data_IF_272052491152
#
_entry.id   IF_272052491152
#
_cell.length_a   1.000
_cell.length_b   1.000
_cell.length_c   1.000
_cell.angle_alpha   90.00
_cell.angle_beta   90.00
_cell.angle_gamma   90.00
#
_symmetry.space_group_name_H-M   'P 1'
#
loop_
_entity.id
_entity.type
_entity.pdbx_description
1 polymer ?
#
# COMPACT_ATOMS: atom_id res chain seq x y z
N UNK A 1 0.58 -12.65 13.26
CA UNK A 1 0.32 -11.76 11.70
C UNK A 1 -0.30 -10.56 12.38
N UNK A 2 -0.03 -9.68 11.68
CA UNK A 2 -0.94 -8.16 12.02
C UNK A 2 -1.54 -8.26 10.91
N UNK A 3 -2.90 -7.38 10.85
CA UNK A 3 -3.52 -6.63 10.03
C UNK A 3 -4.35 -5.64 10.39
N UNK A 4 -5.01 -5.27 9.25
CA UNK A 4 -6.05 -4.15 9.49
C UNK A 4 -6.90 -4.45 10.24
N UNK A 5 -7.91 -3.74 10.92
CA UNK A 5 -9.46 -3.85 11.12
C UNK A 5 -9.93 -2.12 11.31
N UNK A 6 -11.17 -2.51 10.62
CA UNK A 6 -11.85 -1.15 10.88
C UNK A 6 -12.86 -1.01 12.09
N UNK A 7 -13.17 -0.03 12.76
CA UNK A 7 -14.03 0.12 13.43
C UNK A 7 -15.00 1.48 13.36
N UNK A 8 -16.16 1.34 13.39
CA UNK A 8 -17.29 2.30 13.33
C UNK A 8 -17.65 3.34 14.35
N UNK A 9 -17.33 4.74 14.53
CA UNK A 9 -17.20 5.26 15.71
C UNK A 9 -18.12 6.56 15.52
N UNK A 10 -19.21 6.96 15.67
CA UNK A 10 -20.47 8.08 15.46
C UNK A 10 -20.39 8.27 13.88
N UNK A 11 -20.54 7.10 13.48
CA UNK A 11 -20.45 6.86 11.91
C UNK A 11 -19.63 7.14 10.65
N UNK A 12 -18.11 7.46 11.58
CA UNK A 12 -17.15 7.46 11.29
C UNK A 12 -16.24 6.20 10.99
N UNK A 13 -15.65 5.65 10.06
CA UNK A 13 -14.75 4.88 10.06
C UNK A 13 -13.12 5.27 10.51
N UNK A 14 -12.41 4.36 10.87
CA UNK A 14 -11.33 4.43 11.53
C UNK A 14 -10.50 3.23 11.76
N UNK A 15 -8.93 3.19 10.64
CA UNK A 15 -8.60 1.97 10.69
C UNK A 15 -7.37 1.73 11.92
N UNK A 16 -7.25 0.21 12.35
CA UNK A 16 -6.21 0.52 13.45
C UNK A 16 -5.34 -0.82 12.68
N UNK A 17 -4.01 -1.30 13.06
CA UNK A 17 -3.07 -2.27 13.01
C UNK A 17 -3.73 -3.15 14.55
N UNK A 18 -3.76 -4.48 14.03
CA UNK A 18 -4.09 -5.45 15.31
C UNK A 18 -3.56 -6.96 14.91
N UNK A 19 -3.42 -7.56 16.18
CA UNK A 19 -2.76 -8.63 16.21
C UNK A 19 -3.54 -9.44 16.63
N UNK A 20 -3.55 -10.90 16.62
CA UNK A 20 -3.95 -12.27 17.65
C UNK A 20 -2.87 -12.56 18.92
N UNK A 21 -3.63 -12.37 19.76
CA UNK A 21 -2.60 -13.00 20.91
C UNK A 21 -3.82 -14.22 21.54
N UNK A 22 -3.00 -15.51 22.13
CA UNK A 22 -3.45 -16.27 22.97
C UNK A 22 -3.58 -15.58 24.26
N UNK A 23 -4.79 -16.11 24.85
CA UNK A 23 -4.68 -15.71 26.46
C UNK A 23 -5.49 -16.98 26.78
N UNK A 24 -5.47 -16.91 28.13
CA UNK A 24 -5.92 -18.34 29.04
C UNK A 24 -6.99 -18.79 29.12
N UNK A 25 -8.38 -17.77 28.27
CA UNK A 25 -9.45 -17.45 28.01
C UNK A 25 -9.73 -17.61 26.37
N UNK A 26 -8.68 -17.62 25.75
CA UNK A 26 -8.59 -17.82 24.26
C UNK A 26 -8.11 -16.79 23.81
N UNK A 27 -8.72 -16.54 22.39
CA UNK A 27 -7.82 -15.84 21.49
C UNK A 27 -8.79 -14.35 21.84
N UNK A 28 -7.66 -13.32 21.63
CA UNK A 28 -8.16 -11.75 22.20
C UNK A 28 -7.02 -11.10 20.66
N UNK A 29 -7.62 -10.16 20.28
CA UNK A 29 -6.81 -9.38 19.64
C UNK A 29 -6.37 -7.99 20.38
N UNK A 30 -5.22 -7.72 20.00
CA UNK A 30 -4.56 -6.41 20.81
C UNK A 30 -4.26 -5.67 19.69
N UNK A 31 -4.39 -4.36 19.86
CA UNK A 31 -4.49 -3.21 18.99
C UNK A 31 -3.40 -2.52 19.53
N UNK A 32 -2.32 -2.67 18.18
CA UNK A 32 -0.58 -2.20 17.61
C UNK A 32 -0.77 -0.84 17.42
N UNK A 33 -1.79 -0.19 16.83
CA UNK A 33 -1.36 1.23 16.39
C UNK A 33 -2.38 1.83 15.52
N UNK A 34 -3.23 2.91 16.04
CA UNK A 34 -4.32 3.66 15.65
C UNK A 34 -3.64 4.07 13.90
N UNK A 35 -4.09 3.75 12.89
CA UNK A 35 -3.93 4.21 11.49
C UNK A 35 -4.09 5.45 10.43
N UNK A 36 -5.59 5.87 11.50
CA UNK A 36 -6.53 7.08 10.75
C UNK A 36 -7.63 6.91 10.52
N UNK A 37 -8.40 8.29 10.36
CA UNK A 37 -9.20 8.02 9.81
C UNK A 37 -9.50 7.20 8.44
N UNK A 38 -10.45 6.70 8.40
CA UNK A 38 -10.76 6.29 6.49
C UNK A 38 -11.25 7.19 5.63
N UNK A 39 -10.61 7.35 4.48
CA UNK A 39 -11.46 8.15 3.47
C UNK A 39 -11.30 6.92 2.31
N UNK A 40 -12.52 7.14 1.61
CA UNK A 40 -12.73 6.32 0.29
C UNK A 40 -12.67 7.08 -0.68
N UNK A 41 -11.42 6.87 -1.62
CA UNK A 41 -11.76 7.54 -2.83
C UNK A 41 -12.92 7.10 -4.26
N UNK A 42 -12.71 7.46 -4.94
CA UNK A 42 -14.20 7.26 -6.07
C UNK A 42 -13.08 6.83 -7.30
N UNK A 43 -13.31 5.50 -7.74
CA UNK A 43 -12.61 4.87 -9.04
C UNK A 43 -13.13 6.29 -10.16
N UNK A 44 -12.03 6.48 -10.80
CA UNK A 44 -12.92 6.97 -12.31
C UNK A 44 -13.25 6.54 -13.18
N UNK A 45 -14.02 6.68 -14.06
CA UNK A 45 -14.58 5.80 -15.24
C UNK A 45 -13.42 5.98 -16.38
N UNK A 46 -13.28 4.74 -16.90
CA UNK A 46 -12.60 5.11 -18.25
C UNK A 46 -12.69 5.69 -19.35
N UNK A 47 -13.46 6.69 -19.43
CA UNK A 47 -13.47 7.68 -20.75
C UNK A 47 -12.94 8.96 -20.03
N UNK A 48 -12.61 9.10 -18.73
CA UNK A 48 -11.60 10.25 -18.41
C UNK A 48 -10.44 9.95 -18.98
N UNK A 49 -10.01 8.52 -18.87
CA UNK A 49 -8.42 8.19 -19.30
C UNK A 49 -7.49 8.42 -20.59
N UNK A 50 -8.42 9.16 -21.33
CA UNK A 50 -7.94 8.84 -22.55
C UNK A 50 -6.78 10.45 -22.77
N UNK A 51 -7.28 11.57 -21.63
CA UNK A 51 -7.10 12.49 -22.39
C UNK A 51 -5.56 13.27 -20.98
N UNK A 52 -5.25 12.10 -19.97
CA UNK A 52 -3.89 12.36 -18.77
C UNK A 52 -2.90 11.24 -18.68
N UNK A 53 -2.92 10.41 -19.84
CA UNK A 53 -1.49 9.88 -19.83
C UNK A 53 -0.82 10.31 -19.62
N UNK A 54 -0.16 10.80 -18.96
CA UNK A 54 1.23 11.63 -18.14
C UNK A 54 2.26 9.97 -17.99
N UNK A 55 2.86 9.82 -19.22
CA UNK A 55 4.06 8.93 -19.40
C UNK A 55 4.88 8.72 -17.41
N UNK A 56 4.75 8.15 -16.79
CA UNK A 56 4.79 7.63 -15.69
C UNK A 56 6.50 7.96 -15.77
N UNK A 57 7.53 8.55 -15.84
CA UNK A 57 8.93 8.58 -15.75
C UNK A 57 9.13 8.57 -14.23
N UNK A 58 8.82 6.28 -13.80
CA UNK A 58 9.33 6.45 -12.54
C UNK A 58 9.98 4.93 -12.50
N UNK A 59 11.61 5.00 -11.94
CA UNK A 59 12.20 3.63 -11.95
C UNK A 59 11.75 2.77 -10.66
N UNK A 60 11.60 3.50 -9.66
CA UNK A 60 10.71 2.04 -8.88
C UNK A 60 9.73 2.03 -9.35
N UNK A 61 9.20 0.74 -9.35
CA UNK A 61 8.15 -0.21 -9.60
C UNK A 61 7.41 -0.03 -9.24
N UNK A 62 7.66 -0.13 -7.44
CA UNK A 62 6.50 -0.08 -6.34
C UNK A 62 6.08 1.50 -6.50
N UNK A 63 6.72 2.71 -6.23
CA UNK A 63 6.36 3.65 -6.38
C UNK A 63 5.51 4.29 -8.03
N UNK A 64 6.01 3.65 -9.02
CA UNK A 64 5.42 3.40 -10.27
C UNK A 64 3.88 2.96 -9.95
N UNK A 65 3.59 1.98 -9.41
CA UNK A 65 2.27 0.88 -8.98
C UNK A 65 1.32 2.17 -8.42
N UNK A 66 2.14 2.62 -7.04
CA UNK A 66 0.92 3.13 -6.45
C UNK A 66 0.73 4.49 -7.09
N UNK A 67 1.66 5.54 -8.10
CA UNK A 67 1.05 6.34 -8.88
C UNK A 67 0.22 6.02 -9.65
N UNK A 68 0.35 5.19 -10.78
CA UNK A 68 -0.81 4.90 -11.04
C UNK A 68 -2.23 4.03 -11.04
N UNK A 69 -1.85 3.91 -9.48
CA UNK A 69 -3.08 3.55 -8.94
C UNK A 69 -4.23 4.72 -8.50
N UNK A 70 -3.22 5.80 -7.39
CA UNK A 70 -3.50 6.65 -7.35
C UNK A 70 -4.72 7.93 -8.48
N UNK A 71 -3.50 7.75 -9.23
CA UNK A 71 -4.08 8.54 -10.92
C UNK A 71 -5.45 7.57 -11.42
N UNK A 72 -5.65 6.44 -11.77
CA UNK A 72 -7.19 5.50 -11.69
C UNK A 72 -8.01 6.39 -10.09
N UNK A 73 -7.65 6.68 -9.74
CA UNK A 73 -8.75 7.46 -8.25
C UNK A 73 -8.53 9.08 -8.64
N UNK A 74 -8.37 9.63 -9.31
CA UNK A 74 -8.23 11.12 -9.72
C UNK A 74 -7.04 11.72 -8.96
N UNK A 75 -6.29 11.47 -8.27
CA UNK A 75 -5.34 11.81 -7.95
C UNK A 75 -4.37 12.70 -8.95
N UNK A 76 -3.76 13.68 -8.91
CA UNK A 76 -2.55 14.39 -10.33
C UNK A 76 -2.27 14.50 -9.12
N UNK A 77 -0.38 14.25 -10.24
CA UNK A 77 0.69 14.49 -9.40
C UNK A 77 1.26 16.52 -9.71
N UNK A 78 1.72 16.25 -8.16
CA UNK A 78 2.48 17.39 -7.59
C UNK A 78 4.02 17.30 -7.18
N UNK A 79 4.91 17.46 -8.19
CA UNK A 79 6.56 17.19 -7.42
C UNK A 79 6.18 15.95 -6.99
N UNK A 80 7.02 15.46 -5.50
CA UNK A 80 7.05 14.65 -5.12
C UNK A 80 5.67 13.78 -4.31
N UNK A 81 4.46 14.47 -4.65
CA UNK A 81 3.18 14.17 -3.97
C UNK A 81 1.99 14.13 -5.12
N UNK A 82 0.94 12.99 -4.61
CA UNK A 82 0.10 12.63 -5.38
C UNK A 82 -1.21 13.34 -4.48
N UNK A 83 -2.29 14.28 -5.15
CA UNK A 83 -3.30 15.00 -4.39
C UNK A 83 -4.16 14.76 -5.03
N UNK A 84 -5.63 14.92 -3.57
CA UNK A 84 -7.05 14.83 -4.36
C UNK A 84 -7.17 15.52 -3.42
N UNK A 85 -7.93 16.82 -3.57
CA UNK A 85 -8.14 18.39 -2.38
C UNK A 85 -7.30 18.20 -1.59
N UNK A 86 -7.94 17.78 -0.28
CA UNK A 86 -6.99 18.04 1.26
C UNK A 86 -6.13 16.57 1.31
N UNK A 87 -6.04 15.80 0.59
CA UNK A 87 -5.27 14.93 0.72
C UNK A 87 -3.96 14.54 -0.25
N UNK A 88 -2.88 14.28 0.55
CA UNK A 88 -1.78 14.36 -0.12
C UNK A 88 -0.91 12.83 0.35
N UNK A 89 -0.47 11.97 -0.77
CA UNK A 89 0.29 10.93 -0.78
C UNK A 89 1.17 11.55 -0.93
N UNK A 90 2.89 11.49 -0.66
CA UNK A 90 3.87 12.04 -0.26
C UNK A 90 4.69 10.31 -0.96
N UNK A 91 5.29 10.41 -2.46
CA UNK A 91 5.60 8.79 -3.17
C UNK A 91 7.26 9.00 -2.54
N UNK A 92 7.70 9.45 -2.07
CA UNK A 92 8.97 9.39 -1.39
C UNK A 92 9.30 9.22 0.35
N UNK A 93 8.19 9.58 0.44
CA UNK A 93 8.16 9.29 1.99
C UNK A 93 7.27 8.07 2.52
N UNK A 94 6.25 7.77 1.58
CA UNK A 94 5.70 6.77 1.38
C UNK A 94 4.20 7.15 2.97
N UNK A 95 3.84 8.23 2.70
CA UNK A 95 3.40 9.05 3.86
C UNK A 95 1.78 9.64 3.27
N UNK A 96 0.64 8.46 3.87
CA UNK A 96 -0.57 9.36 3.50
C UNK A 96 -1.53 10.49 4.74
N UNK A 97 -1.74 11.43 4.35
CA UNK A 97 -1.93 13.12 5.61
C UNK A 97 -3.27 13.64 4.37
N UNK A 98 -4.02 14.17 5.65
CA UNK A 98 -5.43 15.12 5.19
C UNK A 98 -5.02 16.25 6.17
N UNK A 99 -5.07 17.40 5.41
CA UNK A 99 -4.89 18.43 6.57
C UNK A 99 -3.73 18.31 7.76
N UNK A 100 -2.67 17.61 6.86
CA UNK A 100 -1.08 17.38 8.04
C UNK A 100 -1.41 15.85 8.69
N UNK A 101 -2.66 15.44 8.73
CA UNK A 101 -2.72 14.41 9.66
C UNK A 101 -3.27 13.03 9.26
N UNK A 102 -2.47 11.79 9.73
CA UNK A 102 -2.25 10.69 9.24
C UNK A 102 -3.92 10.29 9.11
N UNK A 103 -4.18 9.21 7.83
CA UNK A 103 -4.98 8.88 7.35
C UNK A 103 -5.29 7.45 6.51
N UNK A 104 -5.84 7.24 5.85
CA UNK A 104 -6.10 5.57 5.61
C UNK A 104 -6.92 5.68 4.39
N UNK A 105 -6.31 5.82 3.34
CA UNK A 105 -7.54 5.12 1.96
C UNK A 105 -7.60 4.21 1.29
N UNK A 106 -9.08 3.82 1.55
CA UNK A 106 -10.34 2.50 1.34
C UNK A 106 -9.93 2.66 -0.13
N UNK A 107 -8.72 1.61 -0.65
CA UNK A 107 -8.95 1.48 -2.09
C UNK A 107 -8.96 -0.35 -2.90
N UNK A 108 -9.49 -0.36 -3.73
CA UNK A 108 -9.62 -1.40 -3.97
C UNK A 108 -9.98 -2.49 -3.03
N UNK A 109 -9.58 -3.61 -2.31
CA UNK A 109 -10.05 -4.57 -1.35
C UNK A 109 -9.11 -4.28 -0.19
N UNK A 110 -7.97 -3.14 0.06
CA UNK A 110 -7.19 -2.88 1.16
C UNK A 110 -6.96 -1.49 1.29
N UNK A 111 -6.56 -1.15 2.02
CA UNK A 111 -6.13 0.22 2.61
C UNK A 111 -4.72 0.51 2.75
N UNK A 112 -4.59 1.55 2.24
CA UNK A 112 -3.15 2.71 1.69
C UNK A 112 -3.00 3.24 2.61
N UNK A 113 -2.32 2.95 3.60
CA UNK A 113 -1.74 4.04 4.20
C UNK A 113 0.24 4.21 4.90
N UNK A 114 0.33 4.87 5.47
CA UNK A 114 2.18 4.58 6.17
C UNK A 114 2.33 3.19 6.45
N UNK A 115 1.89 2.49 6.90
CA UNK A 115 2.26 1.45 7.35
C UNK A 115 2.25 0.22 6.26
N UNK A 116 1.39 -0.04 5.47
CA UNK A 116 1.09 -0.74 4.46
C UNK A 116 1.93 -0.77 3.18
N UNK A 117 2.19 0.51 2.71
CA UNK A 117 3.15 1.24 2.00
C UNK A 117 4.59 0.87 2.47
N UNK A 118 5.06 0.98 3.42
CA UNK A 118 6.41 0.69 4.50
C UNK A 118 6.30 -0.44 4.21
N UNK A 119 5.53 -1.27 4.51
CA UNK A 119 5.43 -3.09 4.61
C UNK A 119 5.89 -3.31 3.22
N UNK A 120 5.07 -3.00 1.92
CA UNK A 120 5.54 -2.90 1.06
C UNK A 120 6.59 -3.10 0.67
N UNK A 121 7.23 -1.63 0.44
CA UNK A 121 8.91 -1.31 0.09
C UNK A 121 9.96 -2.10 1.22
N UNK A 122 9.34 -2.64 2.12
CA UNK A 122 10.11 -3.17 2.89
C UNK A 122 10.43 -5.07 2.96
N UNK A 123 9.24 -5.36 2.13
CA UNK A 123 9.11 -6.78 1.74
C UNK A 123 10.33 -7.14 1.17
N UNK A 124 10.86 -8.27 2.20
CA UNK A 124 12.19 -9.48 2.21
C UNK A 124 11.52 -10.46 1.31
N UNK A 125 12.09 -10.58 0.05
CA UNK A 125 11.89 -11.97 -0.90
C UNK A 125 12.64 -13.35 -0.20
N UNK A 126 12.27 -14.15 0.18
CA UNK A 126 12.61 -15.45 0.06
C UNK A 126 13.32 -16.31 -0.29
N UNK A 127 13.94 -17.46 -0.55
CA UNK A 127 14.66 -17.90 -1.65
C UNK A 127 13.57 -18.51 -2.47
N UNK A 128 12.34 -19.27 -1.71
CA UNK A 128 11.23 -19.79 -2.38
C UNK A 128 10.34 -18.90 -2.72
N UNK A 129 10.02 -19.20 -4.37
CA UNK A 129 9.20 -18.32 -5.30
C UNK A 129 7.97 -18.51 -4.83
N UNK A 130 7.75 -19.89 -4.27
CA UNK A 130 6.09 -20.85 -4.36
C UNK A 130 5.22 -19.81 -2.92
N UNK A 131 6.44 -19.48 -1.64
CA UNK A 131 6.14 -19.22 -0.69
C UNK A 131 6.09 -17.47 -0.88
N UNK A 132 6.85 -17.24 -1.63
CA UNK A 132 7.30 -15.33 -1.44
C UNK A 132 5.96 -14.77 -2.61
N UNK A 133 5.95 -15.19 -3.90
CA UNK A 133 5.10 -14.51 -4.82
C UNK A 133 3.69 -14.17 -3.73
N UNK A 134 3.03 -15.37 -3.55
CA UNK A 134 1.48 -15.01 -2.69
C UNK A 134 1.14 -14.24 -1.73
N UNK A 135 3.17 -14.00 -0.93
CA UNK A 135 3.52 -13.40 0.18
C UNK A 135 3.05 -11.93 -0.09
N UNK A 136 4.01 -11.82 -1.04
CA UNK A 136 4.17 -10.31 -1.95
C UNK A 136 3.09 -9.66 -2.44
N UNK A 137 2.27 -10.48 -3.11
CA UNK A 137 0.80 -10.34 -3.63
C UNK A 137 -0.08 -9.62 -2.49
N UNK A 138 -0.11 -10.16 -1.27
CA UNK A 138 -0.65 -10.57 -0.16
C UNK A 138 -0.62 -8.98 0.27
N UNK A 139 0.51 -8.41 -0.02
CA UNK A 139 1.11 -7.06 0.97
C UNK A 139 0.86 -5.85 -0.11
N UNK A 140 0.62 -6.21 -1.67
CA UNK A 140 -0.17 -5.58 -2.70
C UNK A 140 -1.28 -4.86 -2.36
N UNK A 141 -1.92 -6.02 -1.76
CA UNK A 141 -3.24 -5.76 -2.18
C UNK A 141 -3.78 -5.63 -0.68
N UNK A 142 -2.94 -5.82 0.22
CA UNK A 142 -3.32 -4.82 1.71
C UNK A 142 -3.16 -3.35 1.53
N UNK A 143 -2.28 -3.01 1.20
CA UNK A 143 -1.79 -1.94 0.71
C UNK A 143 -2.51 -1.33 -0.23
N UNK A 144 -3.90 -1.82 -0.71
CA UNK A 144 -4.80 -0.96 -1.81
C UNK A 144 -4.47 -0.72 -3.07
N UNK A 145 -3.30 -1.94 -3.30
CA UNK A 145 -2.75 -2.06 -5.07
C UNK A 145 -3.67 -3.03 -5.13
N UNK A 146 -3.61 -3.38 -6.68
CA UNK A 146 -4.26 -4.39 -7.34
C UNK A 146 -3.03 -5.21 -7.59
N UNK A 147 -2.69 -6.10 -7.21
CA UNK A 147 -1.79 -7.05 -7.75
C UNK A 147 -2.21 -7.91 -9.03
N UNK A 148 -1.16 -7.21 -10.10
CA UNK A 148 -1.32 -7.56 -11.27
C UNK A 148 0.37 -8.59 -11.60
N UNK A 149 -0.49 -9.76 -12.29
CA UNK A 149 0.94 -10.62 -12.52
C UNK A 149 2.16 -10.00 -12.84
N UNK A 150 2.20 -9.76 -13.53
CA UNK A 150 3.56 -8.90 -14.24
C UNK A 150 4.05 -8.10 -13.61
N UNK A 151 3.15 -7.45 -12.74
CA UNK A 151 4.17 -6.48 -12.16
C UNK A 151 4.73 -7.06 -10.61
N UNK A 152 3.95 -8.21 -10.02
CA UNK A 152 3.91 -8.37 -8.70
C UNK A 152 5.61 -9.48 -9.09
N UNK A 153 5.33 -10.39 -9.95
CA UNK A 153 6.76 -11.09 -10.53
C UNK A 153 8.22 -9.63 -10.89
N UNK A 154 7.68 -8.58 -11.09
CA UNK A 154 8.98 -7.96 -11.47
C UNK A 154 9.43 -7.63 -10.10
N UNK A 155 8.83 -6.87 -9.21
CA UNK A 155 8.78 -6.46 -7.90
C UNK A 155 9.68 -7.75 -7.21
N UNK A 156 8.90 -8.73 -7.07
CA UNK A 156 10.01 -9.95 -6.87
C UNK A 156 11.56 -10.48 -7.58
N UNK A 157 11.49 -10.36 -8.75
CA UNK A 157 12.63 -10.54 -9.23
C UNK A 157 13.67 -9.65 -8.33
N UNK A 158 13.51 -8.14 -8.66
CA UNK A 158 14.26 -7.34 -8.47
C UNK A 158 14.32 -7.13 -6.90
N UNK A 159 13.66 -7.42 -6.44
CA UNK A 159 13.98 -8.24 -4.23
C UNK A 159 15.08 -9.41 -4.29
N UNK A 160 15.04 -9.89 -5.12
CA UNK A 160 15.06 -11.44 -5.07
C UNK A 160 16.95 -11.26 -5.32
N UNK A 161 17.03 -10.32 -6.59
CA UNK A 161 18.72 -9.96 -7.32
C UNK A 161 19.09 -9.34 -6.24
N UNK A 162 18.31 -8.61 -4.93
CA UNK A 162 19.32 -7.61 -3.93
C UNK A 162 19.86 -8.72 -3.10
N UNK A 163 19.00 -10.38 -3.07
CA UNK A 163 19.43 -10.96 -2.00
C UNK A 163 20.64 -11.51 -2.68
N UNK A 164 20.72 -12.47 -4.17
CA UNK A 164 21.50 -12.84 -4.18
C UNK A 164 23.00 -11.95 -4.65
N UNK A 165 23.20 -10.37 -4.62
CA UNK A 165 24.15 -9.87 -4.56
C UNK A 165 24.65 -9.56 -3.10
N UNK A 166 23.82 -9.68 -2.69
CA UNK A 166 24.21 -9.42 -0.77
C UNK A 166 24.97 -10.70 -0.34
N UNK A 167 24.52 -11.89 -1.27
CA UNK A 167 25.64 -13.46 -0.75
C UNK A 167 26.95 -13.55 -1.28
N UNK A 168 27.60 -12.91 -2.49
CA UNK A 168 28.68 -13.02 -2.79
C UNK A 168 29.58 -12.28 -2.31
N UNK A 169 30.24 -12.49 -0.89
CA UNK A 169 31.57 -12.06 -0.75
C UNK A 169 32.22 -11.51 -1.85
N UNK A 170 33.16 -10.40 -1.60
CA UNK A 170 34.23 -10.37 -2.77
C UNK A 170 35.18 -10.70 -1.88
#
# INVERSE_FOLDING_TARGET
MSFIRVKNIKGQKYAYLVENEWTPWGSRQKVKKYLGKIYKPKKQDKQQKESEQEEIQEQDIIKKIIIQELLKHGFSRQDTNMTLGSIKVNIERLEVRQNNKKITLEMNEGYMCDETLKQLRDFKAEENPERTIPKLAKTILEAGLKPETQETVKIYETKAKIIKNNKTPQ
#
